data_IF_474452270770
#
_entry.id   IF_474452270770
#
_cell.length_a   1.000
_cell.length_b   1.000
_cell.length_c   1.000
_cell.angle_alpha   90.00
_cell.angle_beta   90.00
_cell.angle_gamma   90.00
#
_symmetry.space_group_name_H-M   'P 1'
#
loop_
_entity.id
_entity.type
_entity.pdbx_description
1 polymer ?
#
# COMPACT_ATOMS: atom_id res chain seq x y z
N UNK A 1 -41.93 16.40 37.18
CA UNK A 1 -42.29 17.75 37.53
C UNK A 1 -41.22 18.97 37.09
N UNK A 2 -41.33 18.44 35.71
CA UNK A 2 -40.52 20.11 35.10
C UNK A 2 -41.83 20.62 34.00
N UNK A 3 -42.01 22.10 34.10
CA UNK A 3 -42.87 22.64 33.54
C UNK A 3 -43.36 22.38 32.26
N UNK A 4 -44.20 22.17 32.20
CA UNK A 4 -45.47 22.56 30.85
C UNK A 4 -46.05 23.58 30.89
N UNK A 5 -45.14 24.83 30.56
CA UNK A 5 -45.71 26.31 30.15
C UNK A 5 -46.21 26.17 29.03
N UNK A 6 -47.67 26.04 29.08
CA UNK A 6 -48.35 26.51 27.98
C UNK A 6 -48.36 27.83 28.03
N UNK A 7 -48.18 28.55 26.50
CA UNK A 7 -48.62 29.71 26.23
C UNK A 7 -49.40 29.81 25.20
N UNK A 8 -50.68 30.41 25.27
CA UNK A 8 -51.67 30.45 24.77
C UNK A 8 -51.95 31.47 23.88
N UNK A 9 -50.80 32.06 23.22
CA UNK A 9 -50.68 33.16 22.21
C UNK A 9 -49.60 32.36 21.29
N UNK A 10 -50.83 31.82 20.26
CA UNK A 10 -50.60 31.93 18.54
C UNK A 10 -49.75 31.80 17.83
N UNK A 11 -48.66 31.93 17.92
CA UNK A 11 -47.49 31.87 17.22
C UNK A 11 -46.49 30.36 18.01
N UNK A 12 -46.13 29.45 16.69
CA UNK A 12 -45.11 28.46 17.14
C UNK A 12 -44.19 29.12 16.38
N UNK A 13 -43.14 29.57 17.32
CA UNK A 13 -42.20 30.12 16.54
C UNK A 13 -41.26 28.80 16.34
N UNK A 14 -41.27 28.71 15.09
CA UNK A 14 -40.51 27.89 14.21
C UNK A 14 -39.50 27.34 14.64
N UNK A 15 -39.47 26.40 15.08
CA UNK A 15 -38.29 26.06 15.91
C UNK A 15 -36.78 26.31 15.00
N UNK A 16 -36.52 27.38 15.81
CA UNK A 16 -35.05 27.82 14.81
C UNK A 16 -34.03 26.51 14.74
N UNK A 17 -34.36 26.60 13.00
CA UNK A 17 -33.54 25.48 12.40
C UNK A 17 -31.95 25.22 12.69
N UNK A 18 -32.21 24.49 13.83
CA UNK A 18 -30.61 24.18 14.55
C UNK A 18 -29.70 23.84 13.43
N UNK A 19 -28.98 24.99 13.00
CA UNK A 19 -28.10 24.78 11.82
C UNK A 19 -26.83 23.67 12.56
N UNK A 20 -26.53 22.55 11.52
CA UNK A 20 -25.17 21.85 11.83
C UNK A 20 -24.31 22.28 11.76
N UNK A 21 -23.53 22.72 13.11
CA UNK A 21 -22.65 23.31 13.41
C UNK A 21 -21.27 22.64 12.71
N UNK A 22 -20.32 23.37 11.64
CA UNK A 22 -19.45 22.28 10.96
C UNK A 22 -18.69 22.53 11.49
N UNK A 23 -18.24 22.50 13.42
CA UNK A 23 -17.31 22.23 14.03
C UNK A 23 -17.07 20.50 14.35
N UNK A 24 -18.40 20.31 14.47
CA UNK A 24 -18.20 18.39 14.61
C UNK A 24 -17.58 17.78 13.62
N UNK A 25 -17.70 18.12 12.03
CA UNK A 25 -17.06 17.19 11.18
C UNK A 25 -15.31 18.32 11.08
N UNK A 26 -14.44 19.54 11.63
CA UNK A 26 -13.75 19.77 11.73
C UNK A 26 -12.96 19.20 13.05
N UNK A 27 -13.30 19.17 14.21
CA UNK A 27 -12.92 18.38 15.10
C UNK A 27 -12.98 16.86 14.80
N UNK A 28 -14.04 16.39 14.44
CA UNK A 28 -13.72 14.90 13.70
C UNK A 28 -13.17 14.63 12.76
N UNK A 29 -12.82 15.54 11.76
CA UNK A 29 -11.18 15.12 10.92
C UNK A 29 -10.09 15.15 11.45
N UNK A 30 -9.95 16.50 12.31
CA UNK A 30 -8.67 16.63 13.22
C UNK A 30 -8.61 14.86 14.07
N UNK A 31 -9.37 14.55 14.76
CA UNK A 31 -9.15 13.07 15.31
C UNK A 31 -9.00 12.36 14.27
N UNK A 32 -9.24 11.96 13.61
CA UNK A 32 -9.36 11.67 12.49
C UNK A 32 -7.78 11.34 11.79
N UNK A 33 -7.79 12.11 11.55
CA UNK A 33 -5.82 12.51 11.18
C UNK A 33 -5.45 12.11 12.24
N UNK A 34 -5.03 13.10 13.67
CA UNK A 34 -4.04 12.41 14.45
C UNK A 34 -4.24 10.82 14.94
N UNK A 35 -5.36 9.86 14.64
CA UNK A 35 -5.86 8.93 14.84
C UNK A 35 -4.85 7.95 13.92
N UNK A 36 -5.02 8.65 12.44
CA UNK A 36 -4.83 8.03 11.37
C UNK A 36 -2.64 8.01 11.48
N UNK A 37 -2.14 8.99 11.92
CA UNK A 37 -0.68 9.65 12.21
C UNK A 37 -0.16 8.66 12.81
N UNK A 38 -1.09 8.56 13.92
CA UNK A 38 -0.66 8.22 15.56
C UNK A 38 -0.83 6.40 16.25
N UNK A 39 -1.69 6.09 15.11
CA UNK A 39 -2.22 4.64 15.32
C UNK A 39 -1.48 4.16 15.71
N UNK A 40 -0.16 3.96 15.29
CA UNK A 40 1.64 3.17 15.29
C UNK A 40 1.59 2.99 16.85
N UNK A 41 1.53 4.57 17.79
CA UNK A 41 1.74 4.40 18.59
C UNK A 41 0.73 4.02 19.77
N UNK A 42 -0.22 4.02 19.31
CA UNK A 42 -1.24 3.02 20.26
C UNK A 42 -1.21 1.56 19.64
N UNK A 43 -0.84 0.79 18.66
CA UNK A 43 -0.19 -0.19 18.72
C UNK A 43 0.60 -0.83 19.17
N UNK A 44 2.16 -0.08 19.76
CA UNK A 44 2.93 0.02 20.37
C UNK A 44 2.30 0.00 21.77
N UNK A 45 1.98 0.86 22.35
CA UNK A 45 1.29 0.88 23.70
C UNK A 45 0.89 -0.25 24.25
N UNK A 46 -0.21 -1.04 23.46
CA UNK A 46 -1.02 -2.23 23.26
C UNK A 46 -0.15 -3.35 23.05
N UNK A 47 0.91 -3.20 22.82
CA UNK A 47 1.85 -4.97 21.91
C UNK A 47 1.25 -5.46 20.84
N UNK A 48 0.59 -4.96 20.14
CA UNK A 48 0.15 -5.27 19.24
C UNK A 48 0.71 -5.34 18.33
N UNK A 49 1.88 -4.47 17.88
CA UNK A 49 3.36 -4.06 16.90
C UNK A 49 3.63 -5.62 16.63
N UNK A 50 3.55 -5.79 15.57
CA UNK A 50 4.60 -6.80 14.89
C UNK A 50 6.24 -6.23 15.23
N UNK A 51 6.97 -7.63 15.23
CA UNK A 51 8.58 -7.72 15.22
C UNK A 51 8.77 -7.38 13.79
N UNK A 52 9.47 -6.10 13.68
CA UNK A 52 10.04 -5.96 12.20
C UNK A 52 11.34 -5.75 12.24
N UNK A 53 12.28 -6.51 11.03
CA UNK A 53 13.48 -5.92 10.74
C UNK A 53 13.57 -5.18 9.57
N UNK A 54 14.03 -4.07 10.04
CA UNK A 54 14.30 -3.17 9.06
C UNK A 54 16.08 -2.72 8.50
N UNK A 55 16.60 -3.18 7.79
CA UNK A 55 17.89 -3.00 7.61
C UNK A 55 18.93 -1.36 7.96
N UNK A 56 18.21 -0.59 7.64
CA UNK A 56 18.72 0.87 8.31
C UNK A 56 18.77 1.18 9.67
N UNK A 57 18.10 0.28 10.54
CA UNK A 57 17.56 0.45 12.19
C UNK A 57 18.30 -0.32 12.40
N UNK A 58 18.21 -1.98 12.00
CA UNK A 58 18.79 -3.15 12.32
C UNK A 58 20.51 -2.93 12.36
N UNK A 59 21.04 -2.40 11.26
CA UNK A 59 22.27 -2.38 10.69
C UNK A 59 23.01 -1.27 11.40
N UNK A 60 24.43 -1.51 11.69
CA UNK A 60 25.05 -0.22 12.21
C UNK A 60 25.58 0.70 11.05
N UNK A 61 25.27 1.33 10.82
CA UNK A 61 25.15 2.09 9.63
C UNK A 61 26.38 3.04 9.55
N UNK A 62 27.33 3.37 10.49
CA UNK A 62 28.67 4.18 11.18
C UNK A 62 29.81 3.33 11.59
N UNK A 63 29.52 2.06 11.78
CA UNK A 63 30.78 1.22 12.07
C UNK A 63 30.91 0.54 11.14
N UNK A 64 32.00 0.37 10.51
CA UNK A 64 32.18 -0.36 9.47
C UNK A 64 31.99 -2.08 9.54
N UNK A 65 33.02 -2.15 10.88
CA UNK A 65 32.84 -3.88 11.46
C UNK A 65 31.52 -4.20 11.58
N UNK A 66 30.63 -3.57 12.42
CA UNK A 66 29.23 -3.95 13.01
C UNK A 66 28.30 -4.00 11.62
N UNK A 67 28.58 -3.23 10.65
CA UNK A 67 27.70 -2.94 9.37
C UNK A 67 28.02 -4.05 8.66
N UNK A 68 29.14 -4.69 8.55
CA UNK A 68 29.55 -5.93 7.77
C UNK A 68 28.91 -7.61 8.50
N UNK A 69 28.78 -7.25 9.69
CA UNK A 69 28.58 -8.07 10.86
C UNK A 69 26.97 -8.28 10.52
N UNK A 70 26.28 -7.44 10.60
CA UNK A 70 24.83 -6.95 10.39
C UNK A 70 24.70 -7.23 8.85
N UNK A 71 25.17 -7.28 7.63
CA UNK A 71 24.83 -7.51 6.32
C UNK A 71 25.07 -9.06 6.31
N UNK A 72 26.15 -9.53 7.09
CA UNK A 72 26.65 -11.20 6.96
C UNK A 72 25.07 -11.78 7.61
N UNK A 73 24.45 -11.10 8.57
CA UNK A 73 23.37 -11.59 9.06
C UNK A 73 22.01 -11.46 8.47
N UNK A 74 22.00 -11.03 7.67
CA UNK A 74 21.07 -10.64 7.03
C UNK A 74 19.76 -11.70 5.92
N UNK A 75 20.75 -13.12 5.54
CA UNK A 75 20.42 -14.23 5.37
C UNK A 75 19.39 -15.03 6.64
N UNK A 76 20.09 -15.29 7.47
CA UNK A 76 19.76 -15.43 8.68
C UNK A 76 18.04 -15.02 9.14
N UNK A 77 18.35 -13.80 9.30
CA UNK A 77 16.99 -13.26 9.28
C UNK A 77 16.17 -12.95 8.75
N UNK A 78 16.08 -13.11 7.06
CA UNK A 78 15.27 -14.01 6.06
C UNK A 78 14.47 -15.24 6.46
N UNK A 79 15.52 -15.72 6.53
CA UNK A 79 15.28 -17.00 6.60
C UNK A 79 14.40 -17.49 7.66
N UNK A 80 14.80 -16.71 9.03
CA UNK A 80 13.50 -16.86 10.26
C UNK A 80 12.12 -16.29 10.04
N UNK A 81 12.17 -14.82 8.86
CA UNK A 81 11.43 -14.23 8.96
C UNK A 81 9.91 -14.83 8.21
N UNK A 82 8.86 -14.50 8.89
CA UNK A 82 7.83 -14.91 8.46
C UNK A 82 6.65 -14.69 7.35
N UNK A 83 7.24 -13.24 7.27
CA UNK A 83 6.70 -12.40 5.97
C UNK A 83 7.84 -11.51 5.83
N UNK A 84 7.95 -11.37 4.31
CA UNK A 84 8.69 -10.13 3.59
C UNK A 84 7.19 -8.73 3.02
N UNK A 85 7.47 -8.00 3.76
CA UNK A 85 7.07 -6.46 3.27
C UNK A 85 7.56 -5.83 2.22
N UNK A 86 7.64 -6.13 0.39
CA UNK A 86 8.04 -5.28 0.03
C UNK A 86 7.24 -4.01 -0.39
N UNK A 87 8.17 -3.05 -0.24
CA UNK A 87 7.62 -1.29 -0.03
C UNK A 87 7.82 -1.29 -1.43
N UNK A 88 6.60 -1.86 -2.43
CA UNK A 88 7.15 -1.24 -3.51
C UNK A 88 6.91 -0.06 -4.12
N UNK A 89 8.01 0.57 -5.24
CA UNK A 89 8.38 1.69 -6.33
C UNK A 89 8.46 1.25 -7.38
N UNK A 90 8.72 2.52 -8.42
CA UNK A 90 8.63 2.64 -9.39
C UNK A 90 10.51 1.90 -9.90
N UNK A 91 11.24 1.61 -9.06
CA UNK A 91 12.55 1.20 -8.95
C UNK A 91 12.92 -0.01 -8.21
N UNK A 92 12.32 -0.27 -7.48
CA UNK A 92 12.23 -1.84 -6.66
C UNK A 92 12.92 -3.32 -7.41
N UNK A 93 12.51 -3.44 -7.93
CA UNK A 93 12.75 -4.56 -8.97
C UNK A 93 14.07 -3.95 -10.68
N UNK A 94 14.28 -2.91 -10.12
CA UNK A 94 15.38 -2.09 -11.06
C UNK A 94 16.89 -1.91 -9.67
N UNK A 95 16.42 -2.31 -8.89
CA UNK A 95 17.57 -2.36 -7.89
C UNK A 95 18.27 -3.86 -7.33
N UNK A 96 19.75 -4.14 -7.26
CA UNK A 96 20.51 -5.42 -7.16
C UNK A 96 19.83 -5.93 -5.82
N UNK A 97 20.13 -5.05 -4.50
CA UNK A 97 19.92 -5.57 -3.17
C UNK A 97 18.25 -5.91 -2.91
N UNK A 98 17.31 -5.24 -3.42
CA UNK A 98 16.24 -5.64 -3.07
C UNK A 98 15.81 -6.69 -3.89
N UNK A 99 16.23 -7.11 -5.06
CA UNK A 99 15.88 -8.27 -5.35
C UNK A 99 16.51 -9.48 -4.82
N UNK A 100 17.72 -9.30 -4.54
CA UNK A 100 18.78 -10.07 -3.67
C UNK A 100 17.79 -10.73 -2.07
N UNK A 101 17.17 -9.82 -1.62
CA UNK A 101 16.68 -9.65 -0.49
C UNK A 101 15.20 -10.76 -0.81
N UNK A 102 15.01 -10.59 -1.47
CA UNK A 102 13.43 -11.34 -2.23
C UNK A 102 14.27 -12.49 -2.41
N UNK A 103 15.26 -12.93 -3.30
CA UNK A 103 15.65 -14.23 -3.54
C UNK A 103 16.35 -15.00 -2.06
N UNK A 104 16.99 -14.36 -1.36
CA UNK A 104 17.26 -14.89 0.18
C UNK A 104 16.04 -15.47 0.85
N UNK A 105 15.14 -14.75 0.95
CA UNK A 105 14.07 -14.69 1.51
C UNK A 105 13.25 -15.78 1.41
N UNK A 106 13.07 -16.09 -0.60
CA UNK A 106 12.49 -17.11 -0.72
C UNK A 106 13.19 -18.70 -0.60
N UNK A 107 14.46 -18.42 -0.68
CA UNK A 107 15.94 -20.13 -0.32
C UNK A 107 15.27 -20.49 1.00
N UNK A 108 15.29 -19.58 2.12
CA UNK A 108 15.68 -19.58 3.29
C UNK A 108 14.17 -20.01 3.93
N UNK A 109 13.28 -19.30 3.84
CA UNK A 109 11.78 -19.57 3.43
C UNK A 109 10.99 -20.05 2.56
N UNK A 110 10.79 -21.03 2.18
CA UNK A 110 10.17 -21.43 0.84
C UNK A 110 8.31 -20.96 0.51
N UNK A 111 7.83 -21.60 1.88
CA UNK A 111 6.56 -21.06 2.30
C UNK A 111 6.36 -19.68 2.76
N UNK A 112 7.35 -19.02 2.96
CA UNK A 112 7.29 -17.57 3.38
C UNK A 112 6.36 -16.53 2.67
N UNK A 113 5.84 -15.86 3.07
CA UNK A 113 4.40 -15.10 2.43
C UNK A 113 5.43 -13.92 2.26
N UNK A 114 5.54 -12.96 0.96
CA UNK A 114 5.84 -12.03 0.54
C UNK A 114 4.55 -11.06 0.52
N UNK A 115 4.51 -9.97 0.54
CA UNK A 115 3.34 -9.24 0.68
C UNK A 115 3.52 -7.41 -0.04
N UNK A 116 3.07 -7.47 -1.00
CA UNK A 116 3.76 -6.36 -1.56
C UNK A 116 2.81 -4.94 -1.32
N UNK A 117 3.51 -3.95 -1.29
CA UNK A 117 2.97 -2.60 -0.87
C UNK A 117 3.34 -1.28 -1.57
N UNK A 118 2.25 -0.78 -2.18
CA UNK A 118 2.41 0.28 -3.61
C UNK A 118 2.55 1.50 -2.20
N UNK A 119 3.89 2.19 -2.21
CA UNK A 119 4.13 3.21 -1.35
C UNK A 119 2.92 4.35 -2.30
N UNK A 120 2.87 4.20 -2.71
CA UNK A 120 2.23 5.47 -3.94
C UNK A 120 0.95 5.97 -3.38
N UNK A 121 0.09 4.29 -3.25
CA UNK A 121 -1.34 4.42 -2.34
C UNK A 121 -1.44 5.74 -0.92
N UNK A 122 -0.57 5.50 -0.16
CA UNK A 122 -0.24 6.42 0.78
C UNK A 122 -0.54 7.54 0.56
N UNK A 123 0.00 8.45 -0.37
CA UNK A 123 -0.71 9.64 -0.93
C UNK A 123 -1.73 9.62 -1.49
N UNK A 124 -2.31 8.90 -2.33
CA UNK A 124 -3.82 8.46 -2.79
C UNK A 124 -4.81 8.71 -2.18
N UNK A 125 -4.84 7.77 -0.61
CA UNK A 125 -5.38 7.76 0.54
C UNK A 125 -5.41 9.47 0.84
N UNK A 126 -4.45 9.97 1.85
CA UNK A 126 -4.45 11.34 2.06
C UNK A 126 -4.75 12.19 0.95
N UNK A 127 -4.56 12.74 -0.41
CA UNK A 127 -5.26 13.30 -1.19
C UNK A 127 -6.88 13.18 -1.41
N UNK A 128 -7.22 11.71 -1.57
CA UNK A 128 -8.87 11.57 -1.91
C UNK A 128 -9.65 12.03 -0.18
N UNK A 129 -8.82 11.80 0.62
CA UNK A 129 -9.50 12.15 1.96
C UNK A 129 -9.64 13.82 1.93
N UNK A 130 -7.98 14.26 1.96
CA UNK A 130 -8.34 16.05 2.09
C UNK A 130 -9.33 16.39 0.73
N UNK A 131 -9.37 15.72 -0.15
CA UNK A 131 -10.58 15.86 -1.33
C UNK A 131 -11.91 15.80 -1.47
N UNK A 132 -12.17 15.36 -0.26
CA UNK A 132 -13.93 15.22 0.10
C UNK A 132 -13.70 16.03 1.04
N UNK A 133 -12.70 15.62 2.16
CA UNK A 133 -13.15 16.95 3.54
C UNK A 133 -13.40 18.56 2.94
N UNK A 134 -11.93 18.84 2.09
CA UNK A 134 -12.25 19.83 1.75
C UNK A 134 -13.42 20.38 0.80
N UNK A 135 -14.12 19.47 0.05
CA UNK A 135 -15.27 19.86 -0.89
C UNK A 135 -16.38 19.88 -0.02
N UNK A 136 -16.83 18.71 1.84
CA UNK A 136 -17.45 19.11 2.31
C UNK A 136 -17.79 20.10 3.60
N UNK A 137 -16.59 20.64 4.01
CA UNK A 137 -16.55 21.67 4.39
C UNK A 137 -16.80 23.31 3.64
N UNK A 138 -16.79 23.48 2.33
CA UNK A 138 -16.71 24.47 1.35
C UNK A 138 -18.73 24.57 1.34
N UNK A 139 -19.51 23.02 1.41
CA UNK A 139 -20.63 22.93 0.74
C UNK A 139 -21.50 23.38 1.98
N UNK A 140 -21.04 23.06 3.28
CA UNK A 140 -21.31 23.34 4.59
C UNK A 140 -21.74 24.92 4.51
N UNK A 141 -20.40 25.45 4.61
CA UNK A 141 -20.00 26.92 4.66
C UNK A 141 -20.80 27.93 3.85
N UNK A 142 -21.24 27.10 2.29
CA UNK A 142 -22.34 27.56 1.49
C UNK A 142 -23.07 27.86 1.88
N UNK A 143 -24.00 26.26 2.79
CA UNK A 143 -25.40 26.03 3.61
C UNK A 143 -25.48 27.05 4.01
N UNK A 144 -24.61 27.01 5.53
CA UNK A 144 -24.69 27.90 6.24
C UNK A 144 -24.98 29.78 5.83
N UNK A 145 -24.47 30.49 4.91
CA UNK A 145 -24.47 31.47 4.68
C UNK A 145 -25.57 32.14 3.81
N UNK A 146 -25.77 30.87 2.69
CA UNK A 146 -26.92 31.18 1.92
C UNK A 146 -28.87 30.78 2.80
N UNK A 147 -28.79 30.27 3.68
CA UNK A 147 -29.41 29.34 4.56
C UNK A 147 -30.21 28.52 3.58
N UNK A 148 -29.55 28.09 2.98
CA UNK A 148 -30.36 27.03 1.44
C UNK A 148 -31.34 26.09 2.13
N UNK A 149 -32.29 26.20 1.87
CA UNK A 149 -33.56 25.32 2.13
C UNK A 149 -32.87 24.00 1.54
N UNK A 150 -32.96 23.09 1.99
CA UNK A 150 -32.46 21.89 2.00
C UNK A 150 -33.77 20.81 1.48
N UNK A 151 -34.60 21.63 1.43
CA UNK A 151 -35.61 21.15 0.15
C UNK A 151 -35.14 20.91 -1.47
N UNK A 152 -34.30 19.73 -1.60
CA UNK A 152 -34.29 18.90 -2.48
C UNK A 152 -34.00 19.57 -4.04
N UNK A 153 -33.11 20.67 -3.98
CA UNK A 153 -32.72 21.49 -5.14
C UNK A 153 -31.81 20.85 -5.88
N UNK A 154 -31.75 20.30 -7.13
CA UNK A 154 -30.79 19.62 -7.91
C UNK A 154 -29.69 20.53 -8.09
N UNK A 155 -29.62 21.73 -8.07
CA UNK A 155 -28.61 22.57 -7.64
C UNK A 155 -27.72 22.27 -6.78
N UNK A 156 -27.73 21.97 -5.55
CA UNK A 156 -26.71 21.74 -4.49
C UNK A 156 -26.20 20.62 -4.68
N UNK A 157 -26.30 19.35 -5.41
CA UNK A 157 -25.78 18.42 -5.91
C UNK A 157 -24.84 18.93 -6.81
N UNK A 158 -25.23 19.70 -8.54
CA UNK A 158 -24.77 20.50 -8.93
C UNK A 158 -23.30 21.25 -8.18
N UNK A 159 -23.60 21.80 -7.88
CA UNK A 159 -22.66 22.59 -6.87
C UNK A 159 -21.72 21.93 -6.10
N UNK A 160 -21.93 20.72 -5.06
CA UNK A 160 -21.53 19.73 -5.52
C UNK A 160 -20.22 19.30 -5.71
N UNK A 161 -20.92 18.61 -6.95
CA UNK A 161 -19.91 18.14 -8.10
C UNK A 161 -18.98 19.31 -8.60
N UNK A 162 -19.57 20.43 -8.98
CA UNK A 162 -18.10 21.41 -9.17
C UNK A 162 -17.71 21.83 -7.95
N UNK A 163 -17.55 21.54 -7.03
CA UNK A 163 -16.99 21.98 -5.30
C UNK A 163 -15.73 20.81 -5.60
N UNK A 164 -16.32 19.21 -5.86
CA UNK A 164 -15.25 18.75 -6.06
C UNK A 164 -14.30 18.48 -7.38
N UNK A 165 -14.73 19.15 -8.33
CA UNK A 165 -13.75 18.95 -9.17
C UNK A 165 -12.46 19.43 -9.29
N UNK A 166 -12.15 20.69 -8.66
CA UNK A 166 -10.64 20.57 -8.06
C UNK A 166 -9.57 19.99 -7.63
N UNK A 167 -10.43 19.60 -6.19
CA UNK A 167 -9.60 18.72 -5.52
C UNK A 167 -9.53 17.16 -6.14
N UNK A 168 -10.86 16.39 -6.60
CA UNK A 168 -10.27 15.11 -7.51
C UNK A 168 -9.26 15.48 -8.56
N UNK A 169 -9.22 16.80 -9.64
CA UNK A 169 -7.68 17.06 -10.18
C UNK A 169 -6.82 16.53 -9.87
N UNK A 170 -6.60 16.99 -8.26
CA UNK A 170 -5.21 16.96 -7.54
C UNK A 170 -5.35 15.30 -7.34
N UNK A 171 -6.71 14.69 -6.86
CA UNK A 171 -6.71 13.11 -6.55
C UNK A 171 -6.06 12.48 -7.74
N UNK A 172 -6.59 12.82 -9.05
CA UNK A 172 -5.89 12.23 -10.33
C UNK A 172 -4.45 12.34 -10.75
N UNK A 173 -3.93 12.99 -10.44
CA UNK A 173 -2.73 13.34 -10.45
C UNK A 173 -2.18 12.56 -9.92
N UNK A 174 -1.95 11.85 -8.60
CA UNK A 174 -1.35 11.15 -7.91
C UNK A 174 -2.31 9.71 -8.43
N UNK A 175 -3.25 9.25 -8.80
CA UNK A 175 -3.85 8.36 -9.54
C UNK A 175 -3.00 7.79 -10.58
N UNK A 176 -2.94 9.19 -11.61
CA UNK A 176 -2.22 9.00 -12.76
C UNK A 176 -0.72 8.56 -12.63
N UNK A 177 0.15 8.57 -11.65
CA UNK A 177 1.19 8.36 -11.29
C UNK A 177 1.21 6.73 -10.64
N UNK A 178 0.59 6.75 -10.08
CA UNK A 178 0.11 5.11 -9.85
C UNK A 178 -0.19 4.29 -10.71
N UNK A 179 -0.97 4.55 -11.87
CA UNK A 179 -1.23 3.83 -12.97
C UNK A 179 -0.14 3.72 -13.86
N UNK A 180 0.66 4.55 -14.01
CA UNK A 180 1.96 4.85 -14.83
C UNK A 180 2.83 3.95 -14.08
N UNK A 181 3.22 3.58 -12.42
CA UNK A 181 4.07 2.96 -11.81
C UNK A 181 3.95 1.45 -11.88
N UNK A 182 2.04 1.52 -12.31
CA UNK A 182 1.69 -0.23 -12.53
C UNK A 182 1.82 -0.75 -14.38
N UNK A 183 1.68 0.48 -14.88
CA UNK A 183 2.43 0.15 -16.49
C UNK A 183 3.74 -0.50 -16.53
N UNK A 184 4.43 0.44 -15.71
CA UNK A 184 6.06 0.03 -15.80
C UNK A 184 6.48 -1.23 -15.19
N UNK A 185 5.77 -1.27 -13.71
CA UNK A 185 5.71 -2.33 -13.05
C UNK A 185 5.51 -4.16 -14.06
N UNK A 186 4.38 -3.96 -14.77
CA UNK A 186 4.51 -4.80 -15.34
C UNK A 186 5.49 -5.04 -16.48
N UNK A 187 5.92 -4.42 -17.32
CA UNK A 187 6.97 -4.22 -18.08
C UNK A 187 8.07 -5.10 -17.46
N UNK A 188 8.48 -4.50 -15.97
CA UNK A 188 9.73 -4.71 -15.33
C UNK A 188 9.29 -6.03 -15.08
N UNK A 189 8.52 -6.75 -14.14
CA UNK A 189 8.02 -7.97 -14.48
C UNK A 189 8.46 -9.00 -15.35
N UNK A 190 7.76 -8.26 -16.82
CA UNK A 190 7.73 -9.46 -17.83
C UNK A 190 9.89 -9.04 -17.95
N UNK A 191 10.27 -8.19 -18.11
CA UNK A 191 11.61 -8.69 -18.78
C UNK A 191 12.84 -8.54 -17.87
N UNK A 192 12.31 -9.00 -16.40
CA UNK A 192 13.33 -9.09 -15.26
C UNK A 192 14.25 -9.36 -15.58
N UNK A 193 15.52 -9.34 -15.26
CA UNK A 193 16.01 -10.16 -15.07
C UNK A 193 17.36 -9.40 -13.91
N UNK A 194 17.81 -10.42 -12.94
CA UNK A 194 18.93 -9.65 -11.78
C UNK A 194 19.84 -9.39 -12.44
N UNK A 195 20.62 -10.45 -13.18
CA UNK A 195 21.68 -9.44 -14.18
C UNK A 195 21.38 -8.42 -15.06
N UNK A 196 20.23 -7.59 -14.74
CA UNK A 196 20.27 -6.37 -15.28
C UNK A 196 20.36 -5.71 -14.68
N UNK A 197 19.87 -5.65 -13.51
CA UNK A 197 19.34 -4.82 -12.08
C UNK A 197 20.39 -4.09 -11.60
N UNK A 198 20.25 -3.00 -11.25
CA UNK A 198 21.37 -2.07 -11.42
C UNK A 198 21.94 -1.88 -9.86
N UNK A 199 23.30 -1.49 -9.49
CA UNK A 199 24.07 -1.49 -8.67
C UNK A 199 25.01 -0.53 -8.02
N UNK A 200 24.69 0.65 -7.20
CA UNK A 200 25.43 1.12 -7.10
C UNK A 200 26.96 1.25 -7.06
N UNK A 201 27.50 0.45 -6.70
CA UNK A 201 29.29 -0.15 -6.93
C UNK A 201 29.08 0.28 -8.14
N UNK A 202 28.46 -0.73 -9.28
CA UNK A 202 28.87 -0.39 -10.79
C UNK A 202 28.59 0.87 -11.30
N UNK A 203 27.53 1.56 -11.04
CA UNK A 203 27.10 2.69 -11.82
C UNK A 203 27.96 3.80 -10.94
N UNK A 204 29.02 3.69 -9.97
CA UNK A 204 29.96 4.72 -9.23
C UNK A 204 31.41 3.87 -9.78
N UNK A 205 31.44 3.12 -10.84
CA UNK A 205 32.57 2.85 -11.78
C UNK A 205 33.59 1.79 -10.32
N UNK A 206 33.35 1.38 -9.48
CA UNK A 206 33.63 0.31 -8.64
C UNK A 206 35.13 1.77 -7.51
N UNK A 207 34.48 2.91 -7.49
CA UNK A 207 35.19 3.90 -6.98
C UNK A 207 33.93 4.96 -5.66
N UNK A 208 34.06 4.92 -4.91
CA UNK A 208 33.74 5.44 -3.66
C UNK A 208 33.41 7.05 -3.98
N UNK A 209 32.44 7.51 -4.26
CA UNK A 209 32.15 9.11 -4.84
C UNK A 209 33.18 10.29 -3.74
N UNK A 210 32.63 9.87 -2.23
CA UNK A 210 33.57 10.81 -1.65
C UNK A 210 35.06 10.24 -1.15
N UNK A 211 34.73 8.89 -0.99
CA UNK A 211 36.18 8.75 -0.15
C UNK A 211 37.58 8.59 -1.16
N UNK A 212 36.76 8.23 -2.70
CA UNK A 212 37.75 7.73 -4.13
C UNK A 212 38.37 6.53 -3.87
N UNK A 213 38.02 6.15 -2.75
CA UNK A 213 38.10 3.72 -2.60
C UNK A 213 37.87 3.15 -3.12
N UNK A 214 38.52 2.24 -3.66
CA UNK A 214 38.04 1.19 -4.34
C UNK A 214 36.51 0.62 -4.15
N UNK A 215 35.67 0.31 -4.48
CA UNK A 215 34.22 -0.40 -3.79
C UNK A 215 34.53 -1.94 -4.40
N UNK A 216 33.97 -3.03 -3.58
CA UNK A 216 33.96 -4.11 -3.56
C UNK A 216 32.20 -4.85 -4.94
N UNK A 217 33.10 -5.55 -5.65
CA UNK A 217 31.67 -5.55 -6.73
C UNK A 217 31.02 -6.55 -6.30
N UNK A 218 29.46 -5.65 -5.35
CA UNK A 218 28.22 -6.31 -5.22
C UNK A 218 27.47 -7.22 -5.86
N UNK A 219 27.60 -6.96 -7.77
CA UNK A 219 27.13 -7.93 -8.47
C UNK A 219 27.40 -8.98 -8.13
N UNK A 220 28.68 -9.45 -8.30
CA UNK A 220 29.41 -10.82 -8.43
C UNK A 220 29.12 -10.93 -7.03
N UNK A 221 28.83 -11.01 -5.89
CA UNK A 221 28.36 -11.23 -4.53
C UNK A 221 27.37 -11.51 -4.85
N UNK A 222 26.42 -11.35 -4.97
CA UNK A 222 25.02 -11.27 -5.48
C UNK A 222 24.55 -12.25 -6.33
N UNK A 223 25.20 -12.17 -7.67
CA UNK A 223 24.55 -12.90 -8.57
C UNK A 223 25.30 -14.52 -8.33
N UNK A 224 26.49 -14.61 -7.81
CA UNK A 224 27.15 -15.71 -6.92
C UNK A 224 26.41 -16.81 -6.29
N UNK A 225 25.68 -15.76 -5.53
CA UNK A 225 24.89 -16.20 -3.73
C UNK A 225 23.51 -16.69 -4.13
N UNK A 226 23.42 -16.29 -5.20
CA UNK A 226 21.61 -16.35 -5.96
C UNK A 226 22.32 -17.51 -7.03
N UNK A 227 23.05 -17.99 -7.72
CA UNK A 227 23.24 -19.23 -8.28
C UNK A 227 23.44 -20.13 -7.67
N UNK A 228 23.86 -19.75 -6.60
CA UNK A 228 23.96 -20.91 -5.32
C UNK A 228 23.12 -21.26 -4.78
N UNK A 229 22.19 -20.73 -4.71
CA UNK A 229 20.47 -21.14 -3.91
C UNK A 229 19.68 -21.70 -4.94
N UNK A 230 19.86 -21.13 -6.41
CA UNK A 230 18.83 -21.59 -7.09
C UNK A 230 18.24 -21.45 -8.53
N UNK A 231 20.18 -21.00 -8.91
CA UNK A 231 20.56 -20.33 -10.05
C UNK A 231 19.93 -19.30 -10.68
N UNK A 232 20.46 -18.37 -11.42
CA UNK A 232 19.90 -16.87 -11.69
C UNK A 232 19.02 -17.25 -12.52
N UNK A 233 18.87 -18.01 -13.70
CA UNK A 233 17.55 -18.29 -14.58
C UNK A 233 16.68 -18.78 -13.30
N UNK A 234 16.74 -19.78 -12.89
CA UNK A 234 15.47 -20.22 -12.45
C UNK A 234 14.90 -18.86 -11.46
N UNK A 235 15.66 -17.93 -10.62
CA UNK A 235 15.31 -16.81 -10.18
C UNK A 235 14.24 -16.04 -10.85
N UNK A 236 14.86 -15.89 -12.12
CA UNK A 236 14.30 -14.07 -13.55
C UNK A 236 13.45 -15.52 -13.40
N UNK A 237 12.78 -16.41 -14.12
CA UNK A 237 11.69 -17.10 -14.15
C UNK A 237 10.51 -17.31 -12.98
N UNK A 238 11.11 -17.53 -11.63
CA UNK A 238 10.28 -17.65 -10.68
C UNK A 238 9.71 -15.82 -10.73
N UNK A 239 10.39 -14.86 -10.61
CA UNK A 239 9.76 -13.20 -10.97
C UNK A 239 9.02 -12.98 -11.69
N UNK A 240 9.41 -13.30 -13.24
CA UNK A 240 8.32 -13.25 -14.55
C UNK A 240 7.33 -14.57 -14.51
N UNK A 241 7.57 -15.27 -13.63
CA UNK A 241 6.10 -16.36 -13.45
C UNK A 241 5.07 -16.01 -12.30
N UNK A 242 5.86 -16.91 -11.37
CA UNK A 242 4.55 -16.85 -10.09
C UNK A 242 4.64 -15.75 -9.31
N UNK A 243 5.70 -14.86 -9.35
CA UNK A 243 5.55 -13.78 -8.49
C UNK A 243 4.70 -12.62 -8.98
N UNK A 244 4.55 -12.33 -10.67
CA UNK A 244 4.23 -11.66 -11.29
C UNK A 244 2.67 -12.05 -11.53
N UNK A 245 2.51 -13.33 -11.59
CA UNK A 245 0.62 -13.75 -10.84
C UNK A 245 0.56 -13.51 -9.53
N UNK A 246 1.56 -13.25 -8.67
CA UNK A 246 0.89 -13.35 -7.38
C UNK A 246 1.13 -11.45 -7.09
N UNK A 247 1.98 -10.45 -7.50
CA UNK A 247 2.17 -9.24 -7.55
C UNK A 247 0.31 -8.84 -8.12
N UNK A 248 -0.14 -9.62 -9.63
CA UNK A 248 -1.23 -9.00 -10.17
C UNK A 248 -2.33 -9.34 -9.21
N UNK A 249 -2.54 -10.42 -8.26
CA UNK A 249 -3.28 -10.80 -7.16
C UNK A 249 -3.37 -9.72 -5.83
N UNK A 250 -2.34 -9.47 -5.75
CA UNK A 250 -1.48 -8.80 -4.47
C UNK A 250 -2.35 -7.10 -4.90
N UNK A 251 -1.97 -6.48 -6.16
CA UNK A 251 -2.76 -5.31 -6.35
C UNK A 251 -4.30 -4.90 -6.50
N UNK A 252 -5.17 -5.87 -5.85
CA UNK A 252 -6.57 -5.52 -5.61
C UNK A 252 -7.15 -6.05 -7.80
N UNK A 253 -6.99 -7.29 -7.64
CA UNK A 253 -7.68 -7.79 -8.64
C UNK A 253 -7.74 -6.82 -10.34
N UNK A 254 -9.20 -6.88 -10.54
CA UNK A 254 -9.99 -6.15 -11.33
C UNK A 254 -9.73 -4.79 -11.41
N UNK A 255 -10.19 -4.11 -9.89
CA UNK A 255 -10.23 -3.10 -9.68
C UNK A 255 -8.67 -2.06 -9.58
N UNK A 256 -7.36 -3.29 -10.02
CA UNK A 256 -5.89 -2.84 -9.76
C UNK A 256 -5.87 -1.75 -8.34
N UNK A 257 -6.34 -1.94 -7.57
CA UNK A 257 -6.50 -1.14 -6.15
C UNK A 257 -6.61 -2.04 -5.12
N UNK A 258 -6.08 -2.31 -3.54
CA UNK A 258 -6.47 -3.10 -2.71
C UNK A 258 -7.49 -2.85 -2.15
N UNK A 259 -8.55 -3.46 -1.77
CA UNK A 259 -9.60 -3.00 -1.32
C UNK A 259 -9.61 -1.99 0.27
N UNK A 260 -8.20 -2.18 0.77
CA UNK A 260 -8.17 -2.20 2.50
C UNK A 260 -8.09 -0.19 2.13
N UNK A 261 -7.52 0.06 0.79
CA UNK A 261 -6.61 1.40 0.70
C UNK A 261 -7.94 1.84 0.28
N UNK A 262 -9.00 1.53 -0.90
CA UNK A 262 -9.94 2.33 -1.16
C UNK A 262 -11.00 2.39 0.28
N UNK A 263 -10.89 1.64 1.23
CA UNK A 263 -11.61 1.74 2.57
C UNK A 263 -11.11 2.97 3.64
N UNK A 264 -9.69 2.64 3.56
CA UNK A 264 -9.04 3.65 4.19
C UNK A 264 -9.48 5.13 3.84
N UNK A 265 -9.55 5.12 2.34
CA UNK A 265 -9.75 6.58 2.01
C UNK A 265 -10.86 7.12 1.99
N UNK A 266 -11.97 5.81 2.42
CA UNK A 266 -13.88 5.92 2.44
C UNK A 266 -14.36 6.33 3.48
N UNK A 267 -12.94 6.22 4.96
CA UNK A 267 -13.64 6.34 5.65
C UNK A 267 -14.07 7.81 6.23
N UNK A 268 -13.60 8.70 6.45
CA UNK A 268 -13.85 10.38 6.43
C UNK A 268 -15.37 10.50 5.74
N UNK A 269 -15.44 10.12 4.24
CA UNK A 269 -16.43 10.52 3.54
C UNK A 269 -17.70 9.35 4.53
N UNK A 270 -17.90 8.43 4.88
CA UNK A 270 -18.68 7.89 5.84
C UNK A 270 -19.10 7.80 6.85
N UNK A 271 -18.07 8.89 7.83
CA UNK A 271 -17.98 9.30 9.06
C UNK A 271 -18.79 10.94 8.79
N UNK A 272 -18.35 11.39 7.61
CA UNK A 272 -19.05 12.79 7.63
C UNK A 272 -20.71 12.51 7.11
N UNK A 273 -20.55 11.89 6.37
CA UNK A 273 -22.06 11.04 5.72
C UNK A 273 -22.76 10.72 7.40
N UNK A 274 -21.78 10.12 8.30
CA UNK A 274 -22.66 10.19 9.81
C UNK A 274 -23.32 11.24 10.59
N UNK A 275 -22.47 11.88 10.46
CA UNK A 275 -22.90 13.26 11.05
C UNK A 275 -23.50 14.08 10.42
N UNK A 276 -23.96 14.41 9.16
CA UNK A 276 -24.60 14.87 8.13
C UNK A 276 -26.47 14.28 8.14
N UNK A 277 -26.43 12.75 8.74
CA UNK A 277 -27.48 11.92 8.90
C UNK A 277 -28.18 12.44 10.78
N UNK A 278 -26.98 12.72 11.54
CA UNK A 278 -27.48 12.81 13.00
C UNK A 278 -27.93 13.92 13.36
N UNK A 279 -27.48 14.80 12.57
CA UNK A 279 -27.45 16.20 12.29
C UNK A 279 -28.95 16.60 12.31
N UNK A 280 -29.57 15.69 11.03
CA UNK A 280 -31.31 15.27 9.83
C UNK A 280 -32.21 15.02 11.08
N UNK A 281 -32.91 15.51 11.98
CA UNK A 281 -33.77 15.40 12.89
C UNK A 281 -35.08 14.57 12.31
N UNK A 282 -35.21 14.62 10.58
CA UNK A 282 -36.15 14.12 10.30
C UNK A 282 -35.78 12.95 9.84
N UNK A 283 -34.85 12.10 10.09
CA UNK A 283 -34.59 10.67 9.88
C UNK A 283 -34.89 10.03 11.26
N UNK A 284 -35.83 9.19 11.98
CA UNK A 284 -36.38 9.11 13.26
C UNK A 284 -35.72 7.80 13.35
N UNK A 285 -34.38 6.99 12.66
CA UNK A 285 -34.61 5.70 12.29
C UNK A 285 -32.68 5.65 12.71
N UNK A 286 -32.38 5.16 13.97
CA UNK A 286 -30.87 5.35 14.04
C UNK A 286 -30.09 4.47 13.65
N UNK A 287 -31.03 3.01 13.29
CA UNK A 287 -30.04 1.88 12.37
C UNK A 287 -30.14 2.35 10.92
N UNK A 288 -30.92 3.22 10.23
CA UNK A 288 -30.60 3.60 8.81
C UNK A 288 -29.17 4.43 8.92
N UNK A 289 -29.50 5.42 9.85
CA UNK A 289 -27.77 6.09 9.31
C UNK A 289 -26.98 5.39 9.75
N UNK A 290 -26.53 4.47 10.79
CA UNK A 290 -25.53 3.81 10.78
C UNK A 290 -25.19 2.88 9.40
N UNK A 291 -26.12 2.66 8.62
CA UNK A 291 -26.11 1.88 7.60
C UNK A 291 -25.96 2.54 6.26
N UNK A 292 -26.24 4.12 6.10
CA UNK A 292 -25.67 4.24 5.46
C UNK A 292 -24.49 4.77 5.45
N UNK A 293 -23.86 5.43 6.35
CA UNK A 293 -22.50 5.40 6.74
C UNK A 293 -21.74 4.00 6.24
N UNK A 294 -21.80 2.75 6.67
CA UNK A 294 -20.97 2.11 6.81
C UNK A 294 -21.38 1.62 4.98
N UNK A 295 -22.42 1.88 4.31
CA UNK A 295 -22.28 1.68 2.60
C UNK A 295 -21.36 2.64 2.36
N UNK A 296 -21.68 4.03 2.84
CA UNK A 296 -20.85 4.83 2.03
C UNK A 296 -18.87 4.64 2.33
N UNK A 297 -18.77 4.18 3.27
CA UNK A 297 -17.33 3.66 3.49
C UNK A 297 -17.06 2.13 3.02
N UNK A 298 -17.74 1.33 2.79
CA UNK A 298 -16.99 -0.27 2.22
C UNK A 298 -18.03 -0.05 0.93
N UNK A 299 -19.08 0.41 0.40
CA UNK A 299 -19.22 0.11 -0.37
C UNK A 299 -19.29 1.23 -2.01
N UNK A 300 -20.18 2.63 -1.59
CA UNK A 300 -19.77 3.54 -2.26
C UNK A 300 -18.29 3.99 -2.89
N UNK A 301 -17.94 4.71 -1.96
CA UNK A 301 -16.75 5.30 -2.39
C UNK A 301 -15.52 3.93 -2.93
N UNK A 302 -15.34 3.11 -2.18
CA UNK A 302 -14.71 1.94 -3.23
C UNK A 302 -15.17 1.70 -4.42
N UNK A 303 -16.84 1.37 -4.53
CA UNK A 303 -17.01 1.70 -6.15
C UNK A 303 -16.24 2.50 -6.90
N UNK A 304 -16.61 3.82 -6.68
CA UNK A 304 -15.89 5.05 -7.33
C UNK A 304 -14.77 5.15 -7.76
N UNK A 305 -14.11 4.54 -6.53
CA UNK A 305 -12.20 4.55 -6.69
C UNK A 305 -11.85 3.75 -7.52
N UNK A 306 -12.73 2.58 -7.78
CA UNK A 306 -12.03 1.09 -8.59
C UNK A 306 -12.78 1.71 -10.25
N UNK A 307 -13.86 2.09 -10.21
CA UNK A 307 -14.60 2.65 -11.60
C UNK A 307 -13.21 4.06 -12.08
N UNK A 308 -12.74 4.78 -10.97
CA UNK A 308 -11.62 6.00 -11.64
C UNK A 308 -10.85 5.10 -11.99
N UNK A 309 -10.30 3.89 -11.48
CA UNK A 309 -9.24 3.66 -11.52
C UNK A 309 -9.37 2.68 -12.71
N UNK A 310 -10.46 1.52 -13.16
CA UNK A 310 -10.74 1.15 -14.50
C UNK A 310 -10.88 1.81 -15.51
N UNK A 311 -10.94 3.51 -15.37
CA UNK A 311 -11.39 4.05 -16.53
C UNK A 311 -9.97 4.80 -16.83
N UNK A 312 -8.90 5.63 -15.65
CA UNK A 312 -7.70 5.52 -16.11
C UNK A 312 -7.14 4.82 -16.59
N UNK A 313 -6.95 3.66 -16.54
CA UNK A 313 -6.53 2.59 -16.91
C UNK A 313 -6.39 1.82 -18.38
N UNK A 314 -7.88 2.36 -18.84
CA UNK A 314 -8.42 2.16 -20.12
C UNK A 314 -8.11 3.58 -21.04
N UNK A 315 -8.35 4.34 -20.78
CA UNK A 315 -8.02 5.62 -21.43
C UNK A 315 -7.54 6.42 -21.28
N UNK A 316 -6.37 6.79 -20.13
CA UNK A 316 -5.36 7.66 -19.90
C UNK A 316 -4.81 7.78 -21.10
N UNK A 317 -3.97 6.67 -21.66
CA UNK A 317 -2.87 6.37 -22.81
C UNK A 317 -3.37 7.74 -24.13
N UNK A 318 -4.68 7.08 -24.57
CA UNK A 318 -5.64 7.80 -25.64
C UNK A 318 -5.62 8.82 -25.68
N UNK A 319 -5.73 9.23 -23.90
CA UNK A 319 -5.98 10.90 -24.36
C UNK A 319 -5.02 12.13 -23.99
N UNK A 320 -3.63 11.14 -23.04
CA UNK A 320 -2.48 11.87 -23.48
C UNK A 320 -1.97 12.20 -24.60
N UNK A 321 -2.07 10.66 -25.61
CA UNK A 321 -1.93 10.92 -27.20
C UNK A 321 -2.90 12.34 -27.73
N UNK A 322 -4.06 12.09 -27.70
CA UNK A 322 -4.72 13.69 -28.11
C UNK A 322 -4.34 14.92 -27.86
N UNK A 323 -4.05 15.09 -26.38
CA UNK A 323 -3.90 16.53 -25.75
C UNK A 323 -1.92 16.87 -25.94
N UNK A 324 -1.25 15.88 -26.26
CA UNK A 324 -0.26 16.04 -26.83
C UNK A 324 -0.05 16.73 -27.97
N UNK A 325 -1.11 16.40 -28.90
CA UNK A 325 -1.27 16.76 -30.01
C UNK A 325 -1.63 18.56 -30.53
N UNK A 326 -2.20 18.81 -29.08
CA UNK A 326 -3.44 19.96 -29.21
C UNK A 326 -2.36 20.94 -28.14
N UNK A 327 -1.79 20.55 -27.46
CA UNK A 327 -0.89 21.10 -26.33
C UNK A 327 0.39 20.44 -25.83
N UNK A 328 1.04 21.53 -25.29
CA UNK A 328 2.57 21.63 -24.87
C UNK A 328 2.25 20.54 -23.42
N UNK A 329 3.62 19.33 -23.58
CA UNK A 329 3.53 18.70 -22.33
C UNK A 329 3.17 19.09 -21.61
N UNK A 330 3.52 19.86 -20.96
CA UNK A 330 3.06 20.29 -19.57
C UNK A 330 1.68 20.53 -19.30
N UNK A 331 0.89 21.31 -20.53
CA UNK A 331 -0.32 21.68 -20.31
C UNK A 331 -1.44 20.40 -20.81
N UNK A 332 -0.96 19.66 -21.39
CA UNK A 332 -1.32 18.51 -21.81
C UNK A 332 -1.55 17.22 -20.53
N UNK A 333 -0.47 17.24 -19.73
CA UNK A 333 -0.69 16.58 -18.42
C UNK A 333 -1.78 17.22 -17.46
N UNK A 334 -1.91 18.45 -17.11
CA UNK A 334 -3.25 19.15 -16.77
C UNK A 334 -4.39 19.03 -17.11
N UNK A 335 -4.43 19.35 -18.50
CA UNK A 335 -5.86 18.91 -19.33
C UNK A 335 -5.96 17.14 -19.16
N UNK A 336 -4.90 16.59 -19.10
CA UNK A 336 -5.34 14.88 -18.94
C UNK A 336 -5.98 14.68 -17.30
N UNK A 337 -5.46 15.46 -16.19
CA UNK A 337 -6.39 16.09 -14.86
C UNK A 337 -7.28 15.90 -14.91
N UNK A 338 -7.07 17.13 -15.21
CA UNK A 338 -9.02 18.09 -15.42
C UNK A 338 -10.10 17.20 -16.00
N UNK A 339 -9.42 16.36 -17.40
CA UNK A 339 -10.64 15.58 -17.92
C UNK A 339 -10.95 14.68 -17.11
N UNK A 340 -9.76 14.07 -16.60
CA UNK A 340 -9.93 12.39 -15.60
C UNK A 340 -11.10 13.19 -14.36
N UNK A 341 -10.41 14.32 -13.69
CA UNK A 341 -11.36 14.60 -12.72
C UNK A 341 -12.77 14.86 -13.00
N UNK A 342 -12.74 15.55 -13.83
CA UNK A 342 -14.39 15.89 -14.44
C UNK A 342 -14.93 14.57 -14.60
N UNK A 343 -14.39 13.23 -15.23
CA UNK A 343 -15.61 11.98 -14.76
C UNK A 343 -15.42 11.40 -13.38
N UNK A 344 -14.46 11.83 -12.91
CA UNK A 344 -14.61 10.82 -11.44
C UNK A 344 -15.93 11.56 -10.59
N UNK A 345 -16.01 13.14 -10.74
CA UNK A 345 -16.82 13.64 -10.39
C UNK A 345 -18.33 14.06 -10.94
N UNK A 346 -18.12 13.28 -12.15
CA UNK A 346 -19.29 12.99 -13.08
C UNK A 346 -19.81 11.57 -12.59
N UNK A 347 -19.16 10.76 -12.35
CA UNK A 347 -19.62 9.50 -11.37
C UNK A 347 -20.27 9.69 -10.24
N UNK A 348 -19.22 10.45 -9.36
CA UNK A 348 -19.11 10.34 -7.80
C UNK A 348 -20.98 11.12 -7.98
N UNK A 349 -21.05 12.12 -8.45
CA UNK A 349 -22.30 12.34 -8.75
C UNK A 349 -23.75 11.94 -9.43
N UNK A 350 -23.55 10.76 -10.05
CA UNK A 350 -24.39 9.92 -10.48
C UNK A 350 -24.43 9.14 -9.29
N UNK A 351 -23.81 8.73 -8.62
CA UNK A 351 -23.76 7.91 -7.31
C UNK A 351 -24.93 9.07 -6.25
N UNK A 352 -24.54 9.67 -5.85
CA UNK A 352 -24.71 10.81 -5.14
C UNK A 352 -26.43 10.69 -5.42
N UNK A 353 -26.99 10.96 -6.53
CA UNK A 353 -28.12 11.51 -6.96
C UNK A 353 -29.07 10.20 -6.64
N UNK A 354 -28.47 8.83 -7.28
CA UNK A 354 -28.87 7.80 -7.36
C UNK A 354 -29.38 7.17 -5.96
N UNK A 355 -28.13 6.98 -5.33
CA UNK A 355 -28.20 6.89 -3.83
C UNK A 355 -29.80 7.48 -2.94
N UNK A 356 -29.78 8.78 -3.48
CA UNK A 356 -30.53 9.88 -2.48
C UNK A 356 -32.48 9.99 -3.61
N UNK A 357 -32.48 9.13 -4.19
CA UNK A 357 -33.29 8.66 -5.05
C UNK A 357 -34.24 7.55 -4.48
N UNK A 358 -33.22 6.52 -4.51
CA UNK A 358 -33.40 4.79 -4.12
C UNK A 358 -33.64 5.38 -2.70
N UNK A 359 -33.27 5.85 -1.77
CA UNK A 359 -33.46 6.12 -0.33
C UNK A 359 -34.31 6.73 -0.18
N UNK A 360 -34.92 8.05 -0.94
CA UNK A 360 -36.14 8.99 -0.71
C UNK A 360 -38.02 8.67 -1.44
N UNK A 361 -37.56 7.53 -2.89
CA UNK A 361 -38.40 7.06 -3.27
C UNK A 361 -38.83 5.92 -3.55
N UNK A 362 -37.79 4.79 -3.75
CA UNK A 362 -37.71 3.40 -4.02
C UNK A 362 -38.06 2.45 -2.61
N UNK A 363 -38.60 2.88 -1.62
CA UNK A 363 -38.73 2.39 -0.29
C UNK A 363 -38.24 1.62 -0.13
N UNK A 364 -38.25 0.66 1.25
CA UNK A 364 -37.04 -0.70 1.20
C UNK A 364 -36.70 -1.49 0.56
N UNK A 365 -37.61 -2.23 -0.14
CA UNK A 365 -36.67 -2.78 -1.91
C UNK A 365 -36.10 -1.88 -2.36
N UNK A 366 -36.61 -1.00 -2.57
CA UNK A 366 -35.17 -0.16 -3.56
C UNK A 366 -34.15 -0.25 -2.84
N UNK A 367 -34.12 0.12 -1.62
CA UNK A 367 -32.88 0.08 -0.80
C UNK A 367 -31.87 -1.31 -0.60
N UNK A 368 -33.00 -2.25 -0.78
CA UNK A 368 -32.12 -3.45 -0.14
C UNK A 368 -31.38 -3.76 -1.71
N UNK A 369 -32.75 -3.49 -2.74
CA UNK A 369 -31.63 -4.36 -4.51
C UNK A 369 -30.01 -2.96 -4.86
N UNK A 370 -30.82 -2.07 -4.48
CA UNK A 370 -29.50 -1.17 -4.40
C UNK A 370 -28.04 -1.44 -3.55
N UNK A 371 -28.23 -2.22 -2.07
CA UNK A 371 -27.35 -2.23 -1.62
C UNK A 371 -26.56 -3.64 -2.23
N UNK A 372 -27.52 -4.52 -2.13
CA UNK A 372 -27.09 -5.80 -3.44
C UNK A 372 -26.04 -5.63 -4.75
N UNK A 373 -26.65 -4.59 -5.12
CA UNK A 373 -25.79 -4.17 -6.75
C UNK A 373 -24.21 -3.36 -6.71
N UNK A 374 -24.11 -2.58 -5.07
CA UNK A 374 -22.83 -1.93 -4.83
C UNK A 374 -22.31 -2.87 -4.09
N UNK A 375 -23.02 -4.46 -3.32
CA UNK A 375 -21.50 -5.66 -3.05
C UNK A 375 -21.53 -6.17 -4.20
N UNK A 376 -22.80 -6.61 -4.83
CA UNK A 376 -21.67 -7.53 -6.10
C UNK A 376 -20.78 -6.91 -6.70
N UNK A 377 -21.08 -5.50 -6.99
CA UNK A 377 -19.85 -4.40 -7.77
C UNK A 377 -18.48 -4.58 -7.14
N UNK A 378 -18.83 -4.06 -6.04
CA UNK A 378 -17.29 -4.30 -5.54
C UNK A 378 -16.82 -5.63 -5.34
N UNK A 379 -17.90 -6.54 -5.03
CA UNK A 379 -16.90 -8.01 -5.07
C UNK A 379 -16.57 -8.63 -6.56
N UNK A 380 -17.30 -8.28 -7.53
CA UNK A 380 -16.67 -8.67 -8.88
C UNK A 380 -15.38 -7.88 -9.05
N UNK A 381 -15.23 -6.84 -8.44
CA UNK A 381 -14.21 -5.79 -8.62
C UNK A 381 -12.93 -5.92 -8.11
N UNK A 382 -12.97 -6.06 -7.12
CA UNK A 382 -12.30 -6.50 -5.67
C UNK A 382 -11.77 -7.85 -5.61
N UNK A 383 -12.31 -8.62 -5.75
CA UNK A 383 -12.39 -10.14 -5.37
C UNK A 383 -12.55 -11.16 -6.49
N UNK A 384 -13.37 -10.60 -7.63
CA UNK A 384 -13.83 -11.38 -8.47
C UNK A 384 -12.68 -12.14 -9.13
N UNK A 385 -11.49 -11.60 -9.10
CA UNK A 385 -10.41 -12.80 -9.65
C UNK A 385 -10.00 -13.77 -9.07
N UNK A 386 -10.43 -13.78 -7.75
CA UNK A 386 -9.95 -14.63 -6.47
C UNK A 386 -10.50 -16.09 -6.33
N UNK A 387 -11.58 -16.16 -6.90
CA UNK A 387 -12.83 -16.84 -6.65
C UNK A 387 -12.87 -18.65 -7.33
N UNK A 388 -12.23 -18.28 -8.48
CA UNK A 388 -11.96 -19.56 -9.58
C UNK A 388 -10.59 -20.57 -9.76
N UNK A 389 -9.76 -20.40 -9.07
CA UNK A 389 -8.53 -21.08 -8.91
C UNK A 389 -8.00 -21.40 -7.75
N UNK A 390 -9.11 -21.51 -6.62
CA UNK A 390 -8.38 -21.96 -5.27
C UNK A 390 -9.32 -23.64 -4.99
N UNK A 391 -9.40 -24.07 -6.08
CA UNK A 391 -9.83 -25.65 -5.97
C UNK A 391 -8.93 -27.07 -6.71
N UNK A 392 -7.61 -26.26 -7.27
CA UNK A 392 -6.45 -27.58 -7.97
C UNK A 392 -5.18 -27.24 -7.63
N UNK A 393 -4.62 -26.07 -6.61
CA UNK A 393 -3.31 -25.91 -6.36
C UNK A 393 -3.17 -26.74 -4.96
N UNK A 394 -3.73 -27.32 -4.50
CA UNK A 394 -3.50 -27.84 -3.06
C UNK A 394 -3.57 -29.69 -2.75
N UNK A 395 -3.67 -30.08 -4.00
CA UNK A 395 -3.58 -31.42 -4.41
C UNK A 395 -2.25 -32.27 -5.13
N UNK A 396 -1.24 -31.55 -5.74
CA UNK A 396 -0.01 -31.93 -6.59
C UNK A 396 0.90 -31.65 -6.29
N UNK A 397 1.02 -30.35 -5.46
CA UNK A 397 2.44 -30.49 -4.42
C UNK A 397 3.14 -31.31 -3.57
N UNK A 398 2.23 -32.69 -2.94
CA UNK A 398 2.59 -33.39 -2.53
C UNK A 398 3.21 -34.56 -3.14
N UNK A 399 4.40 -34.46 -3.33
CA UNK A 399 4.79 -36.45 -4.64
C UNK A 399 5.25 -36.09 -5.82
N UNK A 400 6.39 -34.99 -6.19
CA UNK A 400 7.62 -35.42 -7.33
C UNK A 400 8.46 -35.06 -6.26
N UNK A 401 9.34 -36.09 -5.78
CA UNK A 401 10.62 -35.68 -5.26
C UNK A 401 11.69 -35.31 -6.11
N UNK A 402 11.85 -33.93 -5.74
CA UNK A 402 13.18 -33.47 -5.70
C UNK A 402 14.16 -34.21 -5.05
N UNK A 403 14.88 -35.59 -5.06
CA UNK A 403 15.82 -36.30 -4.70
C UNK A 403 16.98 -34.81 -4.67
N UNK A 404 17.19 -34.36 -3.59
CA UNK A 404 18.13 -33.44 -2.88
C UNK A 404 19.10 -34.77 -1.63
N UNK A 405 19.50 -35.96 -2.45
CA UNK A 405 20.09 -36.37 -1.63
C UNK A 405 21.45 -36.70 -2.21
N UNK A 406 22.66 -35.92 -2.74
CA UNK A 406 24.16 -36.31 -2.89
C UNK A 406 24.20 -34.98 -2.82
N UNK A 407 24.55 -35.25 -1.45
CA UNK A 407 25.97 -34.27 -0.69
C UNK A 407 26.76 -35.08 0.62
N UNK A 408 26.89 -36.90 0.31
CA UNK A 408 27.86 -37.62 0.92
C UNK A 408 28.79 -37.95 0.61
N UNK A 409 29.44 -38.09 -0.64
CA UNK A 409 31.02 -38.35 -0.86
C UNK A 409 32.00 -37.66 -1.13
N UNK A 410 32.12 -36.95 0.14
CA UNK A 410 34.06 -36.68 0.47
C UNK A 410 34.94 -38.10 0.61
N UNK A 411 35.35 -38.74 -0.55
CA UNK A 411 35.95 -40.01 0.34
C UNK A 411 37.28 -39.33 0.08
N UNK A 412 38.10 -39.84 1.17
CA UNK A 412 39.71 -39.80 1.32
C UNK A 412 40.71 -40.58 0.73
N UNK A 413 40.55 -40.01 -0.03
CA UNK A 413 42.21 -40.52 -1.05
C UNK A 413 43.09 -40.75 -0.28
N UNK A 414 43.82 -41.45 -0.17
CA UNK A 414 45.13 -41.94 -0.32
C UNK A 414 46.01 -41.69 -1.47
N UNK A 415 47.01 -40.73 -0.87
CA UNK A 415 48.30 -40.37 -1.97
C UNK A 415 49.19 -41.17 -2.30
N UNK A 416 49.64 -41.96 -3.42
CA UNK A 416 50.65 -42.93 -3.11
C UNK A 416 51.74 -42.18 -4.02
N UNK A 417 53.08 -42.35 -4.19
CA UNK A 417 54.26 -41.50 -4.04
C UNK A 417 54.45 -40.52 -5.81
N UNK A 418 55.64 -39.46 -5.18
CA UNK A 418 55.68 -38.70 -6.03
C UNK A 418 56.66 -37.59 -6.23
N UNK A 419 57.56 -38.14 -5.94
CA UNK A 419 58.75 -37.21 -5.50
C UNK A 419 59.21 -35.82 -6.62
N UNK A 420 59.09 -34.99 -6.52
CA UNK A 420 60.03 -34.02 -7.16
C UNK A 420 60.05 -32.06 -6.41
N UNK A 421 61.19 -32.08 -6.56
CA UNK A 421 61.87 -31.14 -5.40
C UNK A 421 61.36 -29.36 -5.94
N UNK A 422 61.66 -28.51 -5.26
CA UNK A 422 62.52 -26.97 -4.79
C UNK A 422 61.76 -26.14 -5.12
N UNK A 423 62.37 -25.10 -4.57
CA UNK A 423 62.36 -23.99 -3.97
C UNK A 423 61.08 -23.28 -3.57
N UNK A 424 60.88 -22.59 -1.98
CA UNK A 424 61.50 -21.66 -1.57
C UNK A 424 60.53 -20.67 -1.91
N UNK A 425 59.76 -19.93 -0.92
CA UNK A 425 59.22 -18.50 -1.04
C UNK A 425 58.36 -18.51 -0.09
N UNK A 426 58.61 -18.41 1.29
CA UNK A 426 57.93 -18.26 2.51
C UNK A 426 57.12 -16.65 2.57
N UNK A 427 55.75 -16.38 2.97
CA UNK A 427 55.27 -15.10 3.67
C UNK A 427 54.26 -15.98 5.00
N UNK A 428 54.40 -15.43 5.95
CA UNK A 428 53.78 -15.34 6.89
C UNK A 428 52.21 -15.38 7.64
N UNK A 429 51.72 -16.13 8.39
CA UNK A 429 50.70 -15.85 8.37
C UNK A 429 50.55 -16.45 9.96
N UNK A 430 51.05 -15.29 10.69
CA UNK A 430 50.93 -15.38 12.27
C UNK A 430 49.83 -16.08 12.60
N UNK A 431 50.09 -17.47 13.84
CA UNK A 431 48.89 -17.94 14.53
C UNK A 431 48.92 -17.23 16.20
N UNK A 432 48.15 -16.49 16.47
CA UNK A 432 48.05 -16.56 17.67
C UNK A 432 47.57 -17.31 18.99
N UNK A 433 47.57 -18.20 19.39
CA UNK A 433 47.33 -19.07 20.65
C UNK A 433 47.53 -18.30 21.77
N UNK A 434 46.69 -18.23 22.36
CA UNK A 434 46.93 -17.68 23.96
C UNK A 434 45.76 -18.52 24.91
N UNK A 435 46.26 -19.17 25.72
CA UNK A 435 45.62 -20.08 26.81
C UNK A 435 45.91 -19.58 28.28
N UNK A 436 44.98 -19.12 28.92
CA UNK A 436 44.79 -18.87 30.50
C UNK A 436 43.74 -18.38 31.23
N UNK A 437 42.80 -18.75 31.89
CA UNK A 437 42.47 -19.30 33.25
C UNK A 437 41.45 -18.32 33.75
N UNK A 438 40.21 -19.16 34.00
CA UNK A 438 39.68 -19.06 35.57
C UNK A 438 39.24 -17.63 36.23
N UNK A 439 38.07 -17.60 36.12
CA UNK A 439 37.66 -16.73 37.63
C UNK A 439 36.12 -16.56 37.56
N UNK A 440 35.16 -16.90 38.63
CA UNK A 440 34.15 -16.83 39.27
C UNK A 440 33.17 -16.32 38.50
N UNK A 441 31.90 -16.81 38.64
CA UNK A 441 30.35 -16.13 38.84
C UNK A 441 29.99 -15.41 39.60
N UNK A 442 29.41 -14.54 38.47
CA UNK A 442 28.91 -12.47 39.20
C UNK A 442 27.81 -12.66 38.28
N UNK A 443 26.62 -12.95 38.94
CA UNK A 443 24.89 -12.45 38.51
C UNK A 443 24.74 -10.92 38.96
N UNK A 444 24.41 -10.23 37.42
CA UNK A 444 24.16 -9.19 37.27
C UNK A 444 22.70 -8.98 36.16
N UNK A 445 22.01 -8.70 36.90
CA UNK A 445 21.16 -7.56 36.21
C UNK A 445 20.76 -7.40 35.01
N UNK A 446 19.18 -7.48 34.49
CA UNK A 446 18.79 -7.85 33.22
C UNK A 446 18.71 -5.34 33.05
N UNK A 447 19.19 -5.06 32.17
CA UNK A 447 19.49 -3.40 31.98
C UNK A 447 18.55 -3.41 30.82
N UNK A 448 16.91 -2.53 30.96
CA UNK A 448 16.49 -2.71 30.42
C UNK A 448 16.81 -1.00 29.14
N UNK A 449 17.01 -1.16 27.67
CA UNK A 449 17.21 -0.18 27.25
C UNK A 449 16.07 0.27 26.48
N UNK A 450 15.16 1.56 27.53
CA UNK A 450 14.01 2.64 26.38
C UNK A 450 15.08 2.82 25.52
N UNK A 451 13.90 2.95 24.30
CA UNK A 451 14.27 3.25 22.73
C UNK A 451 13.30 2.73 21.78
#
# INVERSE_FOLDING_TARGET
>A
IITQHYSLHGKWSQPESEFVHPWAQVFGCGAFVVTLLSWHHVSVLLRLAPTMFLDKVCIHQTDAVLKVKGIKSIGGILANSKLMLVTWDSTYFERLWCTYEMSAFKHGNPDGRIKVLPVVLGPFVLSYFLATFISDVVLQGVELKWKWSTKMDGQLYVLSALLHLPTFTLCMRVMSRYINNLKKLKSQLATFSVRSAKCFCCDAKHIHPDTQAPLPCDREVVNNSIENWMGLDTFDRMVRGDFKRFVKRTLGGRARIPYRFAVAASIYPGLSVMDHVVADRTITRPGFELLVAIEATFLRHPLIIALSVTFLLKFQDRMMVAFNKLLKESRAKWALYTATGMVVSAIYYVFLITNHYVVTQCGKFGVAAWLLFETLSVGSLYFGGICWQTSTATRTSGREGMDFNDASNFSTGEGDDGSFRGSDSAVEMGNMQGRSQGGAVGRETTVNPSW
#
